data_IF_089912913810
#
_entry.id   IF_089912913810
#
_cell.length_a   1.000
_cell.length_b   1.000
_cell.length_c   1.000
_cell.angle_alpha   90.00
_cell.angle_beta   90.00
_cell.angle_gamma   90.00
#
_symmetry.space_group_name_H-M   'P 1'
#
loop_
_entity.id
_entity.type
_entity.pdbx_description
1 polymer ?
#
# COMPACT_ATOMS: atom_id res chain seq x y z
N UNK A 1 20.04 -12.61 2.15
CA UNK A 1 19.01 -13.00 3.29
C UNK A 1 18.10 -12.32 3.44
N UNK A 2 17.93 -10.62 3.81
CA UNK A 2 17.25 -9.75 3.59
C UNK A 2 16.65 -9.39 2.46
N UNK A 3 17.18 -9.84 1.51
CA UNK A 3 17.22 -9.87 -0.06
C UNK A 3 15.57 -10.46 -0.56
N UNK A 4 15.79 -12.05 -0.36
CA UNK A 4 15.16 -12.76 -0.62
C UNK A 4 13.74 -12.99 0.05
N UNK A 5 14.03 -12.16 1.41
CA UNK A 5 12.55 -12.06 2.23
C UNK A 5 11.51 -11.03 1.50
N UNK A 6 12.36 -9.72 1.14
CA UNK A 6 11.84 -8.11 0.52
C UNK A 6 11.10 -8.57 -1.07
N UNK A 7 12.28 -9.51 -1.62
CA UNK A 7 11.32 -10.44 -3.17
C UNK A 7 10.20 -11.18 -2.80
N UNK A 8 9.98 -11.95 -1.84
CA UNK A 8 9.17 -12.67 -1.44
C UNK A 8 8.14 -12.28 -1.27
N UNK A 9 7.81 -11.02 -0.19
CA UNK A 9 6.96 -10.18 0.42
C UNK A 9 6.14 -8.90 -1.14
N UNK A 10 7.37 -8.60 -1.77
CA UNK A 10 7.10 -7.49 -2.64
C UNK A 10 6.12 -8.46 -3.86
N UNK A 11 6.24 -9.39 -4.45
CA UNK A 11 5.36 -10.09 -5.43
C UNK A 11 4.11 -10.14 -4.84
N UNK A 12 4.22 -10.64 -3.37
CA UNK A 12 2.63 -10.98 -2.64
C UNK A 12 1.86 -10.15 -2.52
N UNK A 13 2.55 -8.46 -2.21
CA UNK A 13 2.02 -7.07 -1.81
C UNK A 13 1.62 -6.73 -3.58
N UNK A 14 2.22 -6.82 -4.12
CA UNK A 14 1.62 -6.37 -5.44
C UNK A 14 0.40 -7.21 -6.29
N UNK A 15 0.59 -9.05 -6.04
CA UNK A 15 -0.78 -9.27 -6.52
C UNK A 15 -1.83 -8.74 -5.56
N UNK A 16 -1.80 -8.18 -4.25
CA UNK A 16 -2.86 -7.52 -3.66
C UNK A 16 -3.16 -6.42 -3.97
N UNK A 17 -1.89 -5.37 -4.44
CA UNK A 17 -2.65 -4.35 -5.20
C UNK A 17 -3.37 -4.42 -6.36
N UNK A 18 -2.94 -5.18 -7.25
CA UNK A 18 -3.70 -5.87 -8.49
C UNK A 18 -4.92 -6.56 -8.44
N UNK A 19 -5.24 -7.12 -7.53
CA UNK A 19 -6.39 -7.83 -6.64
C UNK A 19 -7.17 -7.03 -6.20
N UNK A 20 -7.02 -6.18 -5.07
CA UNK A 20 -7.78 -4.70 -4.67
C UNK A 20 -8.11 -4.08 -5.66
N UNK A 21 -7.16 -3.30 -6.74
CA UNK A 21 -7.77 -2.52 -7.99
C UNK A 21 -8.96 -2.61 -9.05
N UNK A 22 -8.50 -4.33 -9.41
CA UNK A 22 -9.36 -5.25 -10.06
C UNK A 22 -11.00 -5.00 -9.29
N UNK A 23 -11.23 -5.32 -8.05
CA UNK A 23 -12.09 -6.01 -6.77
C UNK A 23 -12.69 -4.19 -7.09
N UNK A 24 -12.27 -3.14 -6.70
CA UNK A 24 -12.76 -1.53 -6.78
C UNK A 24 -13.23 -1.55 -7.86
N UNK A 25 -12.77 -1.65 -8.85
CA UNK A 25 -13.20 -1.09 -10.49
C UNK A 25 -14.52 -2.40 -10.27
N UNK A 26 -14.81 -3.62 -10.32
CA UNK A 26 -15.77 -3.97 -10.29
C UNK A 26 -16.75 -3.69 -9.86
N UNK A 27 -16.59 -3.53 -8.49
CA UNK A 27 -17.94 -2.62 -7.43
C UNK A 27 -18.14 -1.73 -7.94
N UNK A 28 -17.17 -0.37 -8.63
CA UNK A 28 -17.99 0.50 -9.52
C UNK A 28 -18.77 0.85 -10.28
N UNK A 29 -18.30 -0.37 -10.91
CA UNK A 29 -18.99 -0.91 -12.34
C UNK A 29 -20.85 -1.51 -11.56
N UNK A 30 -21.07 -2.12 -10.63
CA UNK A 30 -21.87 -2.46 -10.87
C UNK A 30 -23.08 -1.78 -9.95
N UNK A 31 -21.82 -0.73 -8.55
CA UNK A 31 -22.63 0.37 -8.63
C UNK A 31 -23.69 1.29 -9.48
N UNK A 32 -22.99 1.62 -10.76
CA UNK A 32 -23.26 2.41 -11.64
C UNK A 32 -24.29 1.63 -12.78
N UNK A 33 -24.31 0.36 -12.70
CA UNK A 33 -25.50 -0.19 -13.43
C UNK A 33 -26.38 -0.36 -12.73
N UNK A 34 -26.72 -0.45 -11.45
CA UNK A 34 -27.73 -0.62 -10.60
C UNK A 34 -28.60 0.07 -10.43
N UNK A 35 -27.71 1.75 -10.26
CA UNK A 35 -28.15 3.25 -10.52
C UNK A 35 -28.74 3.41 -11.49
N UNK A 36 -27.81 3.17 -12.89
CA UNK A 36 -28.80 3.90 -14.06
C UNK A 36 -30.03 2.89 -14.20
N UNK A 37 -30.02 1.51 -14.20
CA UNK A 37 -31.20 0.75 -14.16
C UNK A 37 -32.39 0.52 -13.33
N UNK A 38 -32.22 1.76 -12.47
CA UNK A 38 -33.11 1.90 -11.18
C UNK A 38 -33.35 0.38 -10.12
N UNK A 39 -31.85 -0.21 -9.97
CA UNK A 39 -32.06 -1.46 -9.28
C UNK A 39 -32.54 -0.95 -7.89
N UNK A 40 -32.43 -2.41 -7.54
CA UNK A 40 -33.10 -2.19 -5.90
C UNK A 40 -32.32 -0.88 -4.79
N UNK A 41 -32.37 -0.72 -4.29
CA UNK A 41 -31.51 0.48 -3.22
C UNK A 41 -30.71 -0.49 -2.43
N UNK A 42 -31.07 -1.57 -2.16
CA UNK A 42 -30.32 -2.67 -1.53
C UNK A 42 -29.52 -3.19 -2.05
N UNK A 43 -29.47 -3.30 -3.37
CA UNK A 43 -27.73 -4.10 -3.40
C UNK A 43 -27.19 -2.66 -3.89
N UNK A 44 -27.58 -1.91 -4.24
CA UNK A 44 -26.69 -0.27 -4.45
C UNK A 44 -26.08 0.21 -2.88
N UNK A 45 -26.71 -0.05 -1.78
CA UNK A 45 -26.05 -0.18 -0.19
C UNK A 45 -25.17 -1.39 -0.08
N UNK A 46 -25.46 -2.19 -0.25
CA UNK A 46 -24.20 -3.17 -0.30
C UNK A 46 -23.30 -3.31 -0.88
N UNK A 47 -23.17 -3.14 -2.01
CA UNK A 47 -22.11 -2.60 -2.86
C UNK A 47 -21.19 -1.21 -2.31
N UNK A 48 -21.81 -0.33 -2.14
CA UNK A 48 -20.84 0.55 -1.31
C UNK A 48 -20.69 0.17 -0.22
N UNK A 49 -21.22 -0.65 0.80
CA UNK A 49 -20.68 -0.66 2.27
C UNK A 49 -19.36 -1.89 1.86
N UNK A 50 -19.31 -2.83 0.75
CA UNK A 50 -18.65 -3.15 0.61
C UNK A 50 -16.97 -2.71 0.06
N UNK A 51 -17.37 -2.07 -0.99
CA UNK A 51 -16.27 -0.87 -1.39
C UNK A 51 -15.72 -0.19 -0.07
N UNK A 52 -16.11 0.78 0.53
CA UNK A 52 -15.89 1.00 1.85
C UNK A 52 -15.43 0.12 3.03
N UNK A 53 -14.96 -0.80 2.94
CA UNK A 53 -14.56 -2.09 3.53
C UNK A 53 -13.14 -2.15 3.28
N UNK A 54 -13.56 -2.19 1.75
CA UNK A 54 -11.63 -2.58 1.22
C UNK A 54 -11.22 -1.42 1.37
N UNK A 55 -11.85 -0.31 0.89
CA UNK A 55 -11.09 1.31 1.20
C UNK A 55 -10.38 1.38 2.60
N UNK A 56 -11.18 0.97 3.98
CA UNK A 56 -10.64 0.93 5.12
C UNK A 56 -9.45 -0.23 5.38
N UNK A 57 -9.80 -1.09 4.88
CA UNK A 57 -8.30 -1.92 5.37
C UNK A 57 -7.69 -1.46 4.38
N UNK A 58 -7.38 -0.87 2.77
CA UNK A 58 -6.00 -0.34 2.25
C UNK A 58 -5.55 1.01 2.88
N UNK A 59 -6.78 1.30 3.58
CA UNK A 59 -5.90 2.77 4.44
C UNK A 59 -4.80 1.95 5.82
N UNK A 60 -5.76 0.83 6.80
CA UNK A 60 -5.26 0.38 7.42
C UNK A 60 -3.48 -0.61 6.91
N UNK A 61 -3.53 -0.77 5.89
CA UNK A 61 -2.24 -1.52 5.41
C UNK A 61 -1.21 -0.52 5.44
N UNK A 62 -1.84 0.59 4.59
CA UNK A 62 -0.88 1.89 4.64
C UNK A 62 -0.37 2.62 5.91
N UNK A 63 -1.42 2.85 6.96
CA UNK A 63 -1.31 3.67 8.04
C UNK A 63 0.05 2.56 8.92
N UNK A 64 0.08 0.88 8.76
CA UNK A 64 0.86 -0.11 9.58
C UNK A 64 2.11 0.33 8.77
N UNK A 65 2.32 0.44 7.25
CA UNK A 65 3.26 0.53 6.93
C UNK A 65 4.24 1.73 6.70
N UNK A 66 3.57 3.03 6.93
CA UNK A 66 3.77 4.30 7.27
C UNK A 66 4.64 4.36 8.58
N UNK A 67 3.91 4.05 9.76
CA UNK A 67 4.18 3.34 10.85
C UNK A 67 5.71 2.82 11.50
N UNK A 68 5.86 1.30 10.44
CA UNK A 68 6.84 0.80 10.82
C UNK A 68 7.50 1.43 9.60
N UNK A 69 7.90 1.70 8.76
CA UNK A 69 8.52 3.14 8.16
C UNK A 69 9.41 4.19 9.00
N UNK A 70 8.54 4.69 9.93
CA UNK A 70 8.75 5.89 10.33
C UNK A 70 9.82 5.59 11.54
N UNK A 71 9.46 4.32 12.45
CA UNK A 71 9.92 3.91 13.19
C UNK A 71 11.00 3.44 13.01
N UNK A 72 11.26 2.86 11.88
CA UNK A 72 12.87 1.91 11.10
C UNK A 72 13.83 3.32 11.16
N UNK A 73 13.37 4.07 10.72
CA UNK A 73 13.70 5.83 10.54
C UNK A 73 14.76 5.63 11.78
N UNK A 74 13.44 6.21 13.10
CA UNK A 74 13.91 6.78 14.21
C UNK A 74 14.88 5.75 14.85
N UNK A 75 15.00 4.03 14.79
CA UNK A 75 15.99 3.29 15.11
C UNK A 75 16.93 3.82 14.56
N UNK A 76 17.33 4.16 13.42
CA UNK A 76 18.54 4.18 12.88
C UNK A 76 19.54 5.54 12.76
N UNK A 77 17.85 6.80 12.87
CA UNK A 77 18.76 8.01 13.77
C UNK A 77 19.59 7.70 15.74
N UNK A 78 18.45 7.07 16.11
CA UNK A 78 18.88 6.58 17.34
C UNK A 78 20.36 6.26 17.21
N UNK A 79 20.73 5.20 16.92
CA UNK A 79 21.84 4.82 16.74
C UNK A 79 23.20 5.47 15.73
N UNK A 80 22.89 6.43 15.08
CA UNK A 80 23.26 7.22 14.13
C UNK A 80 23.88 8.32 15.31
N UNK A 81 23.41 8.67 16.30
CA UNK A 81 23.31 9.87 17.51
C UNK A 81 24.15 9.04 18.33
N UNK A 82 24.45 7.96 18.60
CA UNK A 82 25.25 7.33 19.22
C UNK A 82 27.22 7.77 19.05
N UNK A 83 27.69 8.46 20.09
CA UNK A 83 29.02 8.23 19.50
C UNK A 83 30.39 7.16 19.22
N UNK A 84 29.78 6.37 18.80
CA UNK A 84 30.01 5.36 18.00
C UNK A 84 31.33 5.17 18.35
N UNK A 85 32.59 6.14 17.78
CA UNK A 85 33.48 6.51 18.33
C UNK A 85 34.47 6.47 19.00
N UNK A 86 33.44 6.21 19.99
CA UNK A 86 34.07 6.57 21.56
C UNK A 86 33.53 5.43 22.34
N UNK A 87 33.30 3.95 21.40
CA UNK A 87 32.95 2.73 22.12
C UNK A 87 34.06 2.28 21.64
N UNK A 88 34.25 0.55 22.40
CA UNK A 88 35.16 -0.33 22.56
C UNK A 88 35.02 -1.07 20.46
N UNK A 89 36.34 -1.78 20.22
CA UNK A 89 36.15 -1.89 19.07
C UNK A 89 35.07 -2.79 18.79
N UNK A 90 35.00 -3.75 19.69
CA UNK A 90 33.50 -4.78 19.11
C UNK A 90 32.54 -4.58 19.20
N UNK A 91 32.13 -3.31 20.15
CA UNK A 91 30.79 -2.82 20.21
C UNK A 91 30.32 -1.34 18.95
N UNK A 92 31.59 -1.20 18.55
CA UNK A 92 31.53 0.06 17.43
C UNK A 92 31.49 -0.73 16.06
N UNK A 93 31.84 -1.83 15.76
CA UNK A 93 31.85 -2.58 14.66
C UNK A 93 30.17 -3.15 14.84
N UNK A 94 29.47 -3.61 15.32
CA UNK A 94 28.48 -3.97 15.98
C UNK A 94 27.01 -2.94 15.59
N UNK A 95 26.96 -1.64 16.03
CA UNK A 95 26.92 -0.49 15.67
C UNK A 95 26.79 -0.06 14.13
N UNK A 96 28.18 -0.38 13.57
CA UNK A 96 28.33 0.18 12.59
C UNK A 96 27.22 -0.61 11.77
N UNK A 97 27.43 -1.90 11.66
CA UNK A 97 26.32 -2.97 11.12
C UNK A 97 25.10 -2.91 11.26
N UNK A 98 24.22 -2.47 12.41
CA UNK A 98 23.09 -1.90 13.05
C UNK A 98 22.39 -1.11 12.01
N UNK A 99 23.51 0.36 12.29
CA UNK A 99 23.14 1.51 10.86
C UNK A 99 23.04 1.17 9.41
N UNK A 100 24.16 0.06 9.24
CA UNK A 100 24.28 -0.18 7.89
C UNK A 100 22.77 -0.88 7.42
N UNK A 101 22.22 -1.66 8.30
CA UNK A 101 20.96 -2.81 8.37
C UNK A 101 19.61 -1.44 8.53
N UNK A 102 19.57 -0.43 9.29
CA UNK A 102 18.89 0.29 9.62
C UNK A 102 18.44 1.31 8.55
N UNK A 103 19.28 1.97 7.68
CA UNK A 103 19.21 2.70 7.03
C UNK A 103 18.58 2.22 5.84
N UNK A 104 18.18 0.55 5.45
CA UNK A 104 17.45 0.21 4.82
C UNK A 104 16.13 -0.02 5.26
N UNK A 105 15.40 1.57 5.02
CA UNK A 105 14.19 1.31 5.70
C UNK A 105 13.15 0.35 5.38
N UNK A 106 12.33 -0.23 6.71
CA UNK A 106 11.81 -1.54 6.30
C UNK A 106 10.05 -1.34 6.10
N UNK A 107 10.48 -0.34 4.69
CA UNK A 107 9.35 -0.02 3.69
C UNK A 107 8.64 -1.18 2.89
N UNK A 108 7.49 -1.21 2.97
CA UNK A 108 6.79 -2.77 2.69
C UNK A 108 6.64 -2.00 1.06
N UNK A 109 7.82 -2.49 0.01
CA UNK A 109 7.43 -2.43 -1.36
C UNK A 109 6.38 -3.74 -1.69
N UNK A 110 5.67 -3.38 -2.63
CA UNK A 110 4.82 -3.85 -3.98
C UNK A 110 5.66 -3.75 -4.71
N UNK A 111 6.61 -4.70 -5.01
CA UNK A 111 7.41 -5.35 -6.13
C UNK A 111 8.79 -4.28 -5.79
N UNK A 112 9.13 -3.72 -7.30
CA UNK A 112 10.21 -2.49 -7.68
C UNK A 112 9.42 -1.80 -7.45
N UNK A 113 7.95 -1.30 -7.50
CA UNK A 113 7.53 -0.26 -8.62
C UNK A 113 6.66 0.49 -7.25
N UNK A 114 6.14 0.55 -6.02
CA UNK A 114 5.57 1.11 -5.30
C UNK A 114 5.86 0.83 -3.45
N UNK A 115 5.77 1.82 -2.94
CA UNK A 115 5.56 1.23 -1.31
C UNK A 115 4.26 1.66 -1.00
N UNK A 116 3.69 1.40 -0.51
CA UNK A 116 2.73 1.64 0.32
C UNK A 116 2.51 2.18 1.57
N UNK A 117 1.77 3.62 0.68
CA UNK A 117 1.40 4.64 1.28
C UNK A 117 0.56 5.72 1.14
N UNK A 118 -0.14 6.82 1.65
CA UNK A 118 -0.94 7.68 1.41
C UNK A 118 -1.38 8.14 -0.07
N UNK A 119 0.05 8.01 -0.63
CA UNK A 119 0.25 8.22 -2.08
C UNK A 119 0.04 7.30 -2.90
N UNK A 120 -0.17 5.77 -2.40
CA UNK A 120 -0.41 4.75 -3.54
C UNK A 120 -2.22 4.56 -3.53
N UNK A 121 -2.23 5.06 -2.38
CA UNK A 121 -4.02 5.11 -2.11
C UNK A 121 -4.74 5.99 -2.83
N UNK A 122 -3.84 7.47 -3.40
CA UNK A 122 -4.32 8.29 -3.98
C UNK A 122 -4.02 8.23 -5.59
N UNK A 123 -3.12 7.14 -6.16
CA UNK A 123 -2.72 6.91 -7.41
C UNK A 123 -3.93 5.42 -7.58
N UNK A 124 -4.09 4.56 -7.01
CA UNK A 124 -5.15 3.44 -7.27
C UNK A 124 -6.59 3.91 -7.43
N UNK A 125 -6.68 5.22 -6.36
CA UNK A 125 -8.31 5.79 -6.63
C UNK A 125 -8.35 6.41 -7.65
N UNK A 126 -7.73 6.86 -8.26
CA UNK A 126 -7.02 7.96 -9.87
C UNK A 126 -7.15 7.08 -10.62
N UNK A 127 -6.52 5.68 -10.94
CA UNK A 127 -6.95 4.71 -11.76
C UNK A 127 -7.98 4.08 -11.69
N UNK A 128 -8.68 3.86 -10.35
CA UNK A 128 -9.77 2.76 -10.90
C UNK A 128 -11.06 4.35 -11.41
N UNK A 129 -10.76 5.39 -10.92
CA UNK A 129 -11.63 6.30 -11.42
C UNK A 129 -11.32 6.36 -13.02
N UNK A 130 -10.01 6.14 -13.49
CA UNK A 130 -10.25 6.32 -14.69
C UNK A 130 -10.60 5.13 -15.56
N UNK A 131 -10.55 3.66 -15.11
CA UNK A 131 -10.76 2.69 -15.42
C UNK A 131 -12.36 2.99 -15.68
N UNK A 132 -13.22 3.09 -14.50
CA UNK A 132 -14.19 3.46 -14.56
C UNK A 132 -14.88 3.89 -15.53
N UNK A 133 -14.41 5.66 -15.70
CA UNK A 133 -14.91 6.95 -16.81
C UNK A 133 -14.61 5.87 -18.28
N UNK A 134 -13.43 5.08 -18.69
CA UNK A 134 -13.74 4.23 -19.74
C UNK A 134 -14.56 3.59 -20.31
N UNK A 135 -14.66 3.03 -18.95
CA UNK A 135 -16.03 1.80 -19.18
C UNK A 135 -17.12 2.17 -19.16
N UNK A 136 -17.71 3.57 -18.68
CA UNK A 136 -18.66 4.44 -18.62
C UNK A 136 -18.71 5.05 -20.00
N UNK A 137 -17.84 5.97 -20.93
CA UNK A 137 -17.91 5.95 -22.03
C UNK A 137 -18.38 4.71 -23.17
N UNK A 138 -17.61 3.45 -22.94
CA UNK A 138 -18.31 2.46 -23.96
C UNK A 138 -19.42 2.05 -23.47
N UNK A 139 -20.30 1.91 -22.43
CA UNK A 139 -22.10 2.09 -22.32
C UNK A 139 -23.02 3.16 -22.88
N UNK A 140 -22.36 4.13 -22.85
CA UNK A 140 -23.18 5.26 -23.63
C UNK A 140 -22.96 5.42 -25.19
N UNK A 141 -21.95 4.72 -25.79
CA UNK A 141 -21.60 4.92 -26.85
C UNK A 141 -22.43 3.64 -27.81
N UNK A 142 -22.99 2.77 -27.07
CA UNK A 142 -24.09 1.46 -27.52
C UNK A 142 -25.49 1.60 -26.99
#
# INVERSE_FOLDING_TARGET
MGDSVKDAFSAGLLVYLLTTNSIICILGYQILINFIAGGQAVEIIRFGLFLMQMYAMLSIYCMISEHITAESLKCCEAFYNIRWYNLPIDCSKDIVVCIERSQQPLALWAGQFTTFSSVTLTDVTKTALSYLSVLRSFKIAE
#
